data_IF_261359967221
#
_entry.id   IF_261359967221
#
_cell.length_a   1.000
_cell.length_b   1.000
_cell.length_c   1.000
_cell.angle_alpha   90.00
_cell.angle_beta   90.00
_cell.angle_gamma   90.00
#
_symmetry.space_group_name_H-M   'P 1'
#
loop_
_entity.id
_entity.type
_entity.pdbx_description
1 polymer ?
#
# COMPACT_ATOMS: atom_id res chain seq x y z
N UNK A 1 -9.15 -7.75 -6.80
CA UNK A 1 -8.76 -8.28 -5.92
C UNK A 1 -8.93 -9.93 -5.93
N UNK A 2 -7.75 -10.49 -6.30
CA UNK A 2 -8.41 -12.35 -5.97
C UNK A 2 -7.78 -13.14 -4.47
N UNK A 3 -8.69 -13.40 -3.29
CA UNK A 3 -8.88 -13.87 -2.38
C UNK A 3 -8.94 -15.37 -2.48
N UNK A 4 -8.84 -15.63 -3.44
CA UNK A 4 -8.81 -17.27 -3.57
C UNK A 4 -7.49 -18.20 -3.30
N UNK A 5 -6.67 -17.25 -3.43
CA UNK A 5 -5.18 -18.11 -2.95
C UNK A 5 -4.75 -17.60 -1.95
N UNK A 6 -5.19 -16.87 -1.12
CA UNK A 6 -4.89 -16.82 0.29
C UNK A 6 -5.26 -17.77 1.11
N UNK A 7 -4.15 -17.91 2.16
CA UNK A 7 -4.29 -18.61 3.47
C UNK A 7 -5.91 -18.97 4.29
N UNK A 8 -6.37 -19.98 4.95
CA UNK A 8 -7.00 -19.35 6.21
C UNK A 8 -6.83 -18.36 7.10
N UNK A 9 -7.38 -17.48 7.47
CA UNK A 9 -7.57 -16.20 8.38
C UNK A 9 -6.06 -15.40 7.80
N UNK A 10 -6.04 -15.24 6.55
CA UNK A 10 -4.89 -14.38 6.05
C UNK A 10 -5.79 -12.84 6.00
N UNK A 11 -4.54 -11.98 5.67
CA UNK A 11 -5.14 -10.55 5.96
C UNK A 11 -4.65 -9.73 4.74
N UNK A 12 -5.55 -8.60 4.55
CA UNK A 12 -5.23 -8.00 3.23
C UNK A 12 -5.41 -6.54 3.97
N UNK A 13 -4.31 -5.66 4.25
CA UNK A 13 -3.99 -4.43 4.82
C UNK A 13 -4.36 -3.63 3.49
N UNK A 14 -5.47 -3.08 2.96
CA UNK A 14 -5.99 -2.10 1.95
C UNK A 14 -5.29 -0.22 1.94
N UNK A 15 -4.14 -0.29 1.83
CA UNK A 15 -3.80 0.67 1.74
C UNK A 15 -4.13 2.02 0.55
N UNK A 16 -4.38 1.44 -0.71
CA UNK A 16 -4.77 1.86 -2.05
C UNK A 16 -5.51 0.93 -3.26
N UNK A 17 -6.04 1.74 -4.12
CA UNK A 17 -6.42 0.61 -5.19
C UNK A 17 -6.37 1.32 -6.82
N UNK A 18 -5.19 1.67 -6.89
CA UNK A 18 -4.76 3.00 -7.83
C UNK A 18 -5.11 2.38 -9.25
N UNK A 19 -5.14 0.95 -9.71
CA UNK A 19 -5.72 0.55 -10.55
C UNK A 19 -7.25 0.62 -11.09
N UNK A 20 -7.85 1.40 -9.58
CA UNK A 20 -9.54 1.73 -10.28
C UNK A 20 -9.83 3.48 -10.05
N UNK A 21 -8.94 4.41 -9.92
CA UNK A 21 -9.10 5.86 -10.27
C UNK A 21 -9.04 6.66 -11.00
N UNK A 22 -8.82 5.89 -12.13
CA UNK A 22 -9.18 6.30 -13.33
C UNK A 22 -10.14 6.09 -14.01
N UNK A 23 -10.89 4.78 -13.62
CA UNK A 23 -11.82 4.26 -14.25
C UNK A 23 -13.13 4.94 -13.70
N UNK A 24 -14.10 5.41 -14.91
CA UNK A 24 -15.38 6.06 -15.42
C UNK A 24 -16.33 4.88 -14.65
N UNK A 25 -16.00 3.73 -13.90
CA UNK A 25 -16.76 2.70 -13.30
C UNK A 25 -15.89 1.70 -12.62
N UNK A 26 -16.14 1.72 -11.17
CA UNK A 26 -14.84 0.43 -11.15
C UNK A 26 -15.99 -0.47 -11.10
N UNK A 27 -14.53 -1.48 -10.97
CA UNK A 27 -14.66 -2.89 -10.98
C UNK A 27 -15.01 -3.48 -9.79
N UNK A 28 -15.81 -4.18 -9.46
CA UNK A 28 -16.47 -4.96 -8.59
C UNK A 28 -15.87 -5.85 -7.69
N UNK A 29 -15.76 -6.34 -6.61
CA UNK A 29 -14.41 -7.57 -6.17
C UNK A 29 -15.06 -8.55 -6.52
N UNK A 30 -14.75 -9.60 -7.70
CA UNK A 30 -15.21 -11.13 -8.10
C UNK A 30 -14.51 -12.37 -7.12
N UNK A 31 -15.44 -12.77 -6.50
CA UNK A 31 -14.57 -14.53 -5.50
C UNK A 31 -14.57 -13.53 -4.27
N UNK A 32 -15.58 -13.12 -3.63
CA UNK A 32 -15.54 -12.56 -1.81
C UNK A 32 -16.06 -13.84 -1.37
N UNK A 33 -16.69 -15.27 -1.82
CA UNK A 33 -16.84 -15.95 -0.97
C UNK A 33 -15.93 -17.03 -0.18
N UNK A 34 -14.38 -16.50 -0.62
CA UNK A 34 -13.20 -16.82 0.09
C UNK A 34 -13.20 -16.18 1.12
N UNK A 35 -13.83 -15.01 1.60
CA UNK A 35 -13.18 -13.80 2.36
C UNK A 35 -14.12 -14.50 3.57
N UNK A 36 -15.35 -15.44 3.37
CA UNK A 36 -16.09 -16.05 3.98
C UNK A 36 -15.55 -17.39 4.41
N UNK A 37 -15.10 -17.76 3.67
CA UNK A 37 -14.93 -19.28 3.72
C UNK A 37 -13.48 -19.44 5.00
N UNK A 38 -12.56 -18.78 4.10
CA UNK A 38 -10.93 -18.51 4.67
C UNK A 38 -11.22 -17.38 5.88
N UNK A 39 -12.05 -16.87 6.06
CA UNK A 39 -12.16 -15.74 7.32
C UNK A 39 -11.13 -14.86 6.82
N UNK A 40 -11.19 -14.07 6.00
CA UNK A 40 -9.87 -13.15 5.25
C UNK A 40 -10.27 -12.03 6.20
N UNK A 41 -9.32 -11.18 6.91
CA UNK A 41 -9.68 -9.89 7.14
C UNK A 41 -8.83 -8.84 6.69
N UNK A 42 -10.13 -7.92 5.81
CA UNK A 42 -9.69 -6.83 4.87
C UNK A 42 -9.98 -5.56 5.52
N UNK A 43 -8.76 -4.67 5.83
CA UNK A 43 -8.69 -3.69 6.43
C UNK A 43 -8.32 -2.57 5.81
N UNK A 44 -8.81 -1.66 5.51
CA UNK A 44 -8.58 -0.32 5.00
C UNK A 44 -7.66 0.66 6.14
N UNK A 45 -6.98 1.42 5.93
CA UNK A 45 -6.23 2.06 7.08
C UNK A 45 -5.54 3.50 6.13
N UNK A 46 -5.16 4.68 6.91
CA UNK A 46 -4.86 5.47 6.23
C UNK A 46 -3.21 6.06 6.89
N UNK A 47 -3.04 6.74 6.11
CA UNK A 47 -1.51 7.37 6.93
C UNK A 47 -1.42 8.35 7.41
N UNK A 48 -3.20 8.92 7.92
CA UNK A 48 -3.16 10.40 8.51
C UNK A 48 -3.35 9.57 10.05
N UNK A 49 -3.99 8.47 9.76
CA UNK A 49 -4.24 7.50 11.68
C UNK A 49 -2.96 7.43 12.55
N UNK A 50 -1.79 7.60 11.81
CA UNK A 50 -0.63 6.96 12.17
C UNK A 50 0.26 7.85 12.28
N UNK A 51 0.17 9.42 12.31
CA UNK A 51 1.41 10.02 12.25
C UNK A 51 1.71 10.26 13.65
N UNK A 52 1.59 10.17 14.78
CA UNK A 52 1.45 9.55 16.18
C UNK A 52 2.63 8.78 15.84
N UNK A 53 2.95 7.60 14.98
CA UNK A 53 3.94 6.56 15.48
C UNK A 53 5.29 7.09 14.29
N UNK A 54 5.35 8.39 13.29
CA UNK A 54 6.72 9.05 12.74
C UNK A 54 7.71 8.74 13.36
N UNK A 55 7.87 10.11 14.35
CA UNK A 55 9.16 9.69 15.32
C UNK A 55 9.16 8.44 15.53
N UNK A 56 9.03 7.39 16.16
CA UNK A 56 9.49 6.26 16.11
C UNK A 56 9.73 5.34 14.86
N UNK A 57 8.93 5.68 14.01
CA UNK A 57 8.90 4.86 12.26
C UNK A 57 10.45 5.64 11.93
N UNK A 58 10.55 7.14 12.08
CA UNK A 58 11.80 7.17 11.64
C UNK A 58 13.36 6.89 12.49
N UNK A 59 13.32 6.59 14.11
CA UNK A 59 14.47 6.14 14.36
C UNK A 59 14.90 4.88 13.87
N UNK A 60 13.68 3.87 13.43
CA UNK A 60 14.16 2.93 12.93
C UNK A 60 14.35 2.69 11.40
N UNK A 61 13.32 3.35 10.92
CA UNK A 61 14.38 3.12 9.08
C UNK A 61 15.40 3.94 8.83
N UNK A 62 15.39 5.53 9.85
CA UNK A 62 17.30 5.50 9.36
C UNK A 62 18.20 4.65 10.05
N UNK A 63 18.62 3.95 10.72
CA UNK A 63 19.09 3.14 11.54
C UNK A 63 19.28 1.99 10.76
N UNK A 64 18.22 1.77 9.84
CA UNK A 64 18.34 0.26 9.42
C UNK A 64 18.90 1.04 7.24
N UNK A 65 18.72 2.03 6.83
CA UNK A 65 19.50 2.54 6.07
C UNK A 65 20.85 2.77 6.36
N UNK A 66 20.95 3.19 7.61
CA UNK A 66 22.45 3.59 7.70
C UNK A 66 23.02 2.01 7.76
N UNK A 67 22.66 0.94 8.47
CA UNK A 67 22.78 -0.46 8.40
C UNK A 67 23.07 -0.94 7.16
N UNK A 68 22.69 -0.50 6.19
CA UNK A 68 22.60 -1.15 4.82
C UNK A 68 21.21 -2.28 4.42
N UNK A 69 20.14 -2.52 5.80
CA UNK A 69 19.41 -3.39 5.76
C UNK A 69 17.91 -2.82 4.88
N UNK A 70 18.51 -1.85 4.59
CA UNK A 70 17.09 -1.30 3.87
C UNK A 70 18.11 -0.59 2.96
N UNK A 71 17.57 -0.99 1.15
CA UNK A 71 18.15 -0.12 -0.29
C UNK A 71 16.76 0.59 -0.63
N UNK A 72 16.88 2.04 -1.01
CA UNK A 72 15.94 2.59 -1.76
C UNK A 72 16.63 3.11 -2.91
N UNK A 73 15.61 3.63 -3.87
CA UNK A 73 16.02 3.44 -5.20
C UNK A 73 14.92 4.86 -5.28
N UNK A 74 15.28 6.12 -5.79
CA UNK A 74 14.66 7.02 -6.14
C UNK A 74 14.79 7.20 -7.73
N UNK A 75 13.06 7.48 -8.59
CA UNK A 75 12.99 8.58 -9.70
C UNK A 75 13.09 9.85 -9.51
N UNK A 76 14.47 10.54 -10.19
CA UNK A 76 14.51 11.56 -10.03
C UNK A 76 14.36 12.41 -11.17
N UNK A 77 13.46 13.34 -10.99
CA UNK A 77 13.20 14.25 -12.40
C UNK A 77 13.43 16.10 -11.80
N UNK A 78 14.35 16.56 -12.73
CA UNK A 78 15.28 17.41 -12.89
C UNK A 78 14.26 19.21 -13.43
N UNK A 79 14.13 19.67 -12.10
CA UNK A 79 13.44 21.19 -12.97
C UNK A 79 11.66 20.90 -12.39
N UNK A 80 11.21 22.04 -11.96
CA UNK A 80 9.90 22.06 -11.92
C UNK A 80 8.91 22.05 -13.04
N UNK A 81 9.45 22.13 -14.26
CA UNK A 81 8.79 22.25 -15.46
C UNK A 81 8.31 20.43 -15.82
N UNK A 82 9.21 19.52 -15.14
CA UNK A 82 9.28 17.99 -15.15
C UNK A 82 7.80 17.45 -14.39
N UNK A 83 7.35 18.01 -13.33
CA UNK A 83 6.06 17.46 -12.34
C UNK A 83 5.17 17.57 -13.26
N UNK A 84 4.45 18.21 -14.30
CA UNK A 84 3.69 18.47 -14.99
C UNK A 84 3.75 17.19 -16.07
N UNK A 85 4.90 16.68 -16.31
CA UNK A 85 5.09 15.22 -17.56
C UNK A 85 5.02 13.87 -16.59
N UNK A 86 5.39 14.27 -15.41
CA UNK A 86 5.43 12.73 -14.12
C UNK A 86 3.85 12.25 -13.85
N UNK A 87 2.93 13.28 -14.16
CA UNK A 87 1.51 13.17 -13.73
C UNK A 87 0.50 12.15 -14.99
#
# INVERSE_FOLDING_TARGET
>A
MQCSLMRLHGRIAVAGMISQYNLDQHEGIRNSLSVVYKRIHIEGFTVYDYYHLFPKFLDLVLTYIREGKIAYVEDIAEGLRMALQLL
#
